data_IF_804988263626
#
_entry.id   IF_804988263626
#
_cell.length_a   1.000
_cell.length_b   1.000
_cell.length_c   1.000
_cell.angle_alpha   90.00
_cell.angle_beta   90.00
_cell.angle_gamma   90.00
#
_symmetry.space_group_name_H-M   'P 1'
#
loop_
_entity.id
_entity.type
_entity.pdbx_description
1 polymer ?
#
# COMPACT_ATOMS: atom_id res chain seq x y z
N UNK A 1 -9.91 0.97 7.10
CA UNK A 1 -8.91 1.98 7.67
C UNK A 1 -8.08 2.61 6.38
N UNK A 2 -7.55 1.93 5.35
CA UNK A 2 -7.33 2.59 4.22
C UNK A 2 -7.80 3.92 3.45
N UNK A 3 -9.24 3.32 3.53
CA UNK A 3 -9.88 4.04 2.58
C UNK A 3 -10.50 5.24 3.35
N UNK A 4 -11.15 5.29 4.78
CA UNK A 4 -11.27 6.24 5.60
C UNK A 4 -9.73 7.10 5.42
N UNK A 5 -8.70 6.88 5.59
CA UNK A 5 -7.27 7.38 5.48
C UNK A 5 -7.45 8.48 4.23
N UNK A 6 -7.40 7.75 3.11
CA UNK A 6 -7.65 8.68 1.88
C UNK A 6 -8.88 9.66 1.32
N UNK A 7 -9.81 9.07 2.29
CA UNK A 7 -11.06 9.88 2.56
C UNK A 7 -10.65 11.47 3.39
N UNK A 8 -10.39 11.22 4.15
CA UNK A 8 -9.96 12.31 5.12
C UNK A 8 -8.67 13.04 4.97
N UNK A 9 -8.03 12.60 4.04
CA UNK A 9 -6.94 13.26 3.30
C UNK A 9 -7.31 14.19 2.20
N UNK A 10 -8.17 13.25 1.45
CA UNK A 10 -9.06 14.03 0.02
C UNK A 10 -8.67 15.60 0.30
N UNK A 11 -7.91 16.22 -0.89
CA UNK A 11 -7.73 17.88 -1.21
C UNK A 11 -7.23 18.25 -0.18
N UNK A 12 -6.60 17.70 0.96
CA UNK A 12 -5.62 18.24 1.77
C UNK A 12 -4.31 18.79 0.88
N UNK A 13 -3.69 20.09 1.28
CA UNK A 13 -2.62 20.61 0.69
C UNK A 13 -1.50 20.14 1.97
N UNK A 14 -0.45 19.70 1.50
CA UNK A 14 0.38 19.48 2.82
C UNK A 14 2.22 20.37 2.14
N UNK A 15 3.06 20.57 2.79
CA UNK A 15 4.03 21.19 2.04
C UNK A 15 3.65 21.77 0.71
N UNK A 16 2.37 22.57 0.00
CA UNK A 16 2.13 23.10 -1.18
C UNK A 16 1.65 21.86 -1.98
N UNK A 17 1.87 20.70 -1.64
CA UNK A 17 1.29 19.69 -2.53
C UNK A 17 -0.51 18.83 -2.09
N UNK A 18 -1.23 18.73 -3.02
CA UNK A 18 -2.40 18.85 -2.95
C UNK A 18 -2.67 16.97 -2.68
N UNK A 19 -3.15 16.61 -1.46
CA UNK A 19 -3.34 15.57 -2.03
C UNK A 19 -4.64 14.93 -2.94
N UNK A 20 -4.52 13.98 -3.41
CA UNK A 20 -5.66 13.08 -4.31
C UNK A 20 -5.48 11.87 -4.17
N UNK A 21 -6.99 11.58 -3.32
CA UNK A 21 -6.98 10.10 -2.95
C UNK A 21 -7.96 9.24 -4.00
N UNK A 22 -7.34 8.07 -3.97
CA UNK A 22 -8.05 6.88 -5.09
C UNK A 22 -8.20 5.60 -4.45
N UNK A 23 -9.12 5.40 -4.43
CA UNK A 23 -9.85 3.89 -3.48
C UNK A 23 -9.80 2.99 -4.90
N UNK A 24 -8.88 2.01 -4.53
CA UNK A 24 -8.53 0.96 -5.37
C UNK A 24 -9.21 -0.39 -5.03
N UNK A 25 -9.73 -1.15 -5.88
CA UNK A 25 -10.63 -2.45 -5.38
C UNK A 25 -9.84 -3.58 -4.82
N UNK A 26 -10.41 -4.39 -4.18
CA UNK A 26 -9.41 -5.68 -3.63
C UNK A 26 -9.71 -6.66 -4.80
N UNK A 27 -8.81 -6.57 -6.07
CA UNK A 27 -9.43 -7.35 -7.38
C UNK A 27 -7.56 -7.55 -7.75
N UNK A 28 -7.53 -8.83 -8.26
CA UNK A 28 -6.26 -9.06 -9.03
C UNK A 28 -6.50 -8.27 -10.30
N UNK A 29 -7.64 -8.32 -11.42
CA UNK A 29 -7.49 -7.72 -12.37
C UNK A 29 -7.62 -6.44 -12.73
N UNK A 30 -8.77 -5.85 -11.26
CA UNK A 30 -9.63 -4.29 -11.48
C UNK A 30 -8.09 -3.31 -10.72
N UNK A 31 -7.29 -3.77 -9.61
CA UNK A 31 -6.71 -2.67 -9.05
C UNK A 31 -5.66 -2.04 -9.72
N UNK A 32 -4.75 -3.29 -10.62
CA UNK A 32 -3.77 -2.62 -11.19
C UNK A 32 -4.15 -1.50 -12.51
N UNK A 33 -5.32 -2.05 -13.17
CA UNK A 33 -5.30 -0.82 -14.43
C UNK A 33 -5.82 0.56 -13.44
N UNK A 34 -6.88 0.13 -12.49
CA UNK A 34 -6.86 1.71 -11.77
C UNK A 34 -5.78 2.19 -11.32
N UNK A 35 -5.16 1.47 -11.22
CA UNK A 35 -3.57 2.38 -10.34
C UNK A 35 -3.10 2.81 -11.73
N UNK A 36 -2.92 2.11 -12.53
CA UNK A 36 -2.39 3.31 -13.66
C UNK A 36 -3.16 4.15 -14.51
N UNK A 37 -4.58 4.38 -14.50
CA UNK A 37 -5.39 4.80 -14.49
C UNK A 37 -4.95 6.58 -14.06
N UNK A 38 -5.17 5.89 -12.61
CA UNK A 38 -4.99 7.24 -11.60
C UNK A 38 -3.26 7.91 -11.54
N UNK A 39 -2.48 7.28 -12.09
CA UNK A 39 -1.10 7.60 -12.42
C UNK A 39 -0.90 8.58 -13.75
N UNK A 40 -1.93 8.11 -14.78
CA UNK A 40 -1.47 9.23 -15.90
C UNK A 40 -2.23 9.97 -15.47
N UNK A 41 -3.89 10.27 -15.22
CA UNK A 41 -4.62 11.13 -15.30
C UNK A 41 -4.30 12.22 -14.28
N UNK A 42 -3.51 12.05 -13.17
CA UNK A 42 -2.89 13.02 -11.53
C UNK A 42 -1.35 13.33 -12.09
N UNK A 43 -0.70 12.46 -12.38
CA UNK A 43 0.71 12.80 -12.87
C UNK A 43 1.37 13.20 -11.46
N UNK A 44 1.23 12.42 -10.34
CA UNK A 44 1.87 12.83 -8.90
C UNK A 44 3.36 12.87 -8.75
N UNK A 45 3.93 13.78 -8.12
CA UNK A 45 5.22 13.64 -7.83
C UNK A 45 5.64 12.46 -7.10
N UNK A 46 4.50 12.12 -6.01
CA UNK A 46 4.59 11.15 -4.92
C UNK A 46 3.57 10.32 -4.98
N UNK A 47 3.99 9.28 -4.98
CA UNK A 47 2.76 8.06 -4.59
C UNK A 47 2.84 7.30 -3.38
N UNK A 48 1.73 7.01 -2.29
CA UNK A 48 1.76 6.50 -1.35
C UNK A 48 0.64 5.14 -1.31
N UNK A 49 0.76 3.86 -1.82
CA UNK A 49 -0.51 3.33 -1.32
C UNK A 49 -0.64 2.14 -0.09
N UNK A 50 -1.52 2.37 0.35
CA UNK A 50 -2.09 2.27 1.91
C UNK A 50 -3.02 0.70 1.58
N UNK A 51 -2.47 -0.17 2.30
CA UNK A 51 -3.14 -1.55 2.65
C UNK A 51 -3.44 -1.57 4.08
N UNK A 52 -4.99 -2.28 4.37
CA UNK A 52 -5.00 -2.83 5.62
C UNK A 52 -4.47 -3.90 6.24
N UNK A 53 -3.86 -4.27 7.04
CA UNK A 53 -2.95 -5.49 7.54
C UNK A 53 -3.73 -6.20 9.02
N UNK A 54 -4.83 -7.38 9.06
CA UNK A 54 -4.81 -7.78 9.99
C UNK A 54 -3.50 -8.16 10.65
N UNK A 55 -3.79 -8.35 12.13
CA UNK A 55 -3.08 -9.14 12.82
C UNK A 55 -1.74 -8.45 12.95
N UNK A 56 -1.17 -6.88 12.71
CA UNK A 56 -0.10 -5.97 12.69
C UNK A 56 -0.53 -5.11 13.49
N UNK A 57 -0.19 -4.68 14.76
CA UNK A 57 -0.48 -3.37 15.51
C UNK A 57 0.09 -1.87 15.45
N UNK A 58 1.21 -2.37 14.47
CA UNK A 58 1.99 -1.26 13.74
C UNK A 58 1.96 -0.70 12.25
N UNK A 59 2.37 0.96 12.04
CA UNK A 59 2.23 1.11 10.95
C UNK A 59 3.44 0.15 10.09
N UNK A 60 3.26 -0.45 9.18
CA UNK A 60 4.23 -1.13 8.86
C UNK A 60 4.97 -0.46 7.11
N UNK A 61 5.56 -0.02 7.57
CA UNK A 61 6.82 0.83 5.95
C UNK A 61 7.04 -0.50 5.18
N UNK A 62 6.80 -1.13 3.93
CA UNK A 62 6.87 -1.97 2.93
C UNK A 62 8.47 -1.65 2.27
N UNK A 63 9.54 -2.36 2.58
CA UNK A 63 10.38 -1.77 1.75
C UNK A 63 10.66 -3.06 0.40
N UNK A 64 9.79 -3.82 -0.09
CA UNK A 64 9.98 -4.98 -1.24
C UNK A 64 8.44 -5.27 -1.30
N UNK A 65 8.06 -5.18 -2.61
CA UNK A 65 7.45 -6.19 -3.66
C UNK A 65 7.64 -7.18 -4.44
N UNK A 66 7.51 -8.52 -4.20
CA UNK A 66 7.59 -9.49 -4.93
C UNK A 66 7.09 -9.95 -6.27
N UNK A 67 7.11 -10.82 -7.04
CA UNK A 67 6.67 -11.30 -8.66
C UNK A 67 5.91 -12.19 -8.04
N UNK A 68 4.87 -12.00 -7.14
CA UNK A 68 4.41 -13.39 -6.70
C UNK A 68 3.22 -13.06 -6.02
N UNK A 69 1.94 -13.63 -6.68
CA UNK A 69 0.50 -13.87 -6.56
C UNK A 69 0.64 -15.42 -5.80
N UNK A 70 0.14 -15.59 -4.29
CA UNK A 70 -0.40 -16.64 -4.25
C UNK A 70 -1.19 -16.50 -2.85
N UNK A 71 -2.73 -16.33 -3.27
CA UNK A 71 -3.82 -16.23 -2.72
C UNK A 71 -4.51 -16.90 -1.83
N UNK A 72 -4.28 -16.75 -0.28
CA UNK A 72 -5.45 -18.05 0.35
C UNK A 72 -6.61 -17.89 0.46
N UNK A 73 -7.29 -16.75 -0.06
CA UNK A 73 -8.34 -16.78 -0.12
C UNK A 73 -9.39 -15.72 -1.65
N UNK A 74 -10.15 -15.95 -2.43
CA UNK A 74 -10.05 -15.59 -3.60
C UNK A 74 -10.65 -13.75 -2.98
N UNK A 75 -10.20 -12.80 -4.18
CA UNK A 75 -10.77 -11.61 -4.33
C UNK A 75 -12.19 -11.33 -4.25
N UNK A 76 -12.25 -9.68 -4.39
CA UNK A 76 -13.96 -9.77 -4.15
C UNK A 76 -14.32 -10.17 -5.84
N UNK A 77 -13.87 -10.46 -7.01
CA UNK A 77 -14.55 -11.17 -7.93
C UNK A 77 -14.16 -12.70 -7.90
N UNK A 78 -13.72 -12.87 -6.93
CA UNK A 78 -14.04 -14.46 -6.68
C UNK A 78 -12.53 -15.58 -7.50
N UNK A 79 -11.95 -14.53 -7.49
CA UNK A 79 -10.26 -15.32 -8.57
C UNK A 79 -8.80 -15.68 -7.14
N UNK A 80 -8.82 -16.28 -7.49
CA UNK A 80 -7.91 -17.41 -6.41
C UNK A 80 -6.44 -17.64 -6.83
N UNK A 81 -5.69 -16.69 -7.53
CA UNK A 81 -4.54 -17.37 -8.07
C UNK A 81 -3.32 -17.67 -7.04
N UNK A 82 -3.05 -19.15 -7.46
CA UNK A 82 -1.70 -19.58 -6.59
C UNK A 82 -0.75 -19.65 -6.96
N UNK A 83 0.58 -19.24 -6.88
CA UNK A 83 2.33 -19.28 -7.06
C UNK A 83 2.40 -18.88 -8.85
N UNK A 84 1.40 -17.55 -9.11
CA UNK A 84 1.50 -17.03 -10.47
C UNK A 84 2.57 -15.80 -10.00
N UNK A 85 3.48 -15.56 -11.41
CA UNK A 85 4.04 -14.18 -11.08
C UNK A 85 2.93 -12.50 -11.49
N UNK A 86 2.63 -12.23 -10.47
CA UNK A 86 2.47 -10.63 -11.28
C UNK A 86 3.16 -9.87 -11.96
N UNK A 87 3.99 -10.12 -12.66
CA UNK A 87 4.14 -10.06 -13.88
C UNK A 87 5.22 -10.92 -14.69
N UNK A 88 4.55 -11.70 -16.00
CA UNK A 88 5.34 -12.20 -16.46
C UNK A 88 6.79 -11.80 -17.07
N UNK A 89 8.19 -12.68 -16.98
CA UNK A 89 9.13 -12.12 -17.52
C UNK A 89 9.40 -10.77 -16.61
N UNK A 90 8.71 -10.57 -15.37
CA UNK A 90 9.21 -9.08 -15.03
C UNK A 90 10.39 -9.58 -13.79
N UNK A 91 11.01 -8.21 -13.31
CA UNK A 91 11.92 -8.75 -11.82
C UNK A 91 11.53 -9.23 -10.48
N UNK A 92 12.22 -10.31 -10.18
CA UNK A 92 11.53 -10.93 -9.22
C UNK A 92 11.44 -10.05 -8.05
N UNK A 93 11.55 -8.49 -7.72
CA UNK A 93 11.52 -7.94 -6.81
C UNK A 93 11.48 -6.31 -7.09
N UNK A 94 10.84 -5.53 -6.50
CA UNK A 94 10.98 -4.13 -6.60
C UNK A 94 11.43 -3.67 -5.44
N UNK A 95 12.07 -2.89 -5.05
CA UNK A 95 12.29 -1.73 -3.85
C UNK A 95 11.49 -0.54 -3.99
N UNK A 96 10.78 -0.41 -2.75
CA UNK A 96 10.19 1.15 -2.22
C UNK A 96 10.79 2.33 -2.59
N UNK A 97 10.66 3.43 -3.29
CA UNK A 97 11.58 4.46 -3.80
C UNK A 97 11.50 5.65 -2.56
N UNK A 98 10.60 5.42 -1.33
CA UNK A 98 10.19 6.13 -0.54
C UNK A 98 11.66 6.30 0.41
N UNK A 99 11.20 7.45 1.32
CA UNK A 99 12.59 7.68 2.21
C UNK A 99 12.42 6.61 3.57
N UNK A 100 12.23 5.57 3.24
CA UNK A 100 11.53 4.77 4.33
C UNK A 100 12.46 4.74 5.73
N UNK A 101 13.62 5.29 5.52
CA UNK A 101 14.16 5.16 7.23
C UNK A 101 14.09 6.29 7.72
N UNK A 102 13.89 7.93 7.20
CA UNK A 102 13.47 8.91 7.73
C UNK A 102 11.86 8.88 8.15
N UNK A 103 11.62 8.43 7.36
CA UNK A 103 9.88 7.99 7.42
C UNK A 103 9.66 6.83 9.29
N UNK A 104 10.00 6.22 9.01
CA UNK A 104 10.48 5.22 10.16
C UNK A 104 10.61 6.19 11.36
N UNK A 105 11.90 6.98 11.18
CA UNK A 105 12.76 7.52 12.52
C UNK A 105 11.43 8.94 13.17
N UNK A 106 11.06 9.78 11.71
CA UNK A 106 9.47 10.65 12.16
C UNK A 106 8.90 10.03 12.80
N UNK A 107 8.04 9.03 12.74
CA UNK A 107 7.13 8.29 13.21
C UNK A 107 7.23 7.81 14.61
N UNK A 108 8.77 7.09 14.86
CA UNK A 108 9.32 6.64 16.25
C UNK A 108 9.53 7.99 17.16
N UNK A 109 9.77 8.97 16.53
CA UNK A 109 9.89 10.58 17.00
C UNK A 109 8.57 11.02 17.77
N UNK A 110 7.48 10.97 16.63
CA UNK A 110 6.14 11.07 16.84
C UNK A 110 5.21 10.27 17.88
N UNK A 111 6.33 8.84 18.15
CA UNK A 111 5.56 8.13 19.04
C UNK A 111 4.61 7.17 18.57
N UNK A 112 4.17 6.82 17.13
CA UNK A 112 3.52 6.18 16.56
C UNK A 112 4.28 5.15 16.33
N UNK A 113 3.48 3.76 16.87
CA UNK A 113 4.01 2.49 16.48
C UNK A 113 4.22 2.34 15.21
N UNK A 114 5.50 1.63 14.72
CA UNK A 114 5.88 2.04 13.04
C UNK A 114 6.89 0.41 13.50
N UNK A 115 7.20 -0.08 12.03
CA UNK A 115 7.89 -1.28 11.60
C UNK A 115 8.72 -1.03 10.60
N UNK A 116 9.82 -1.55 9.88
CA UNK A 116 10.08 -1.38 9.13
C UNK A 116 9.51 -3.37 8.47
N UNK A 117 8.84 -3.31 7.38
CA UNK A 117 8.55 -4.65 7.24
C UNK A 117 9.39 -4.91 5.53
N UNK A 118 9.56 -6.25 5.38
CA UNK A 118 9.93 -6.96 4.18
C UNK A 118 9.43 -8.35 3.33
N UNK A 119 7.99 -7.50 3.82
CA UNK A 119 6.86 -8.35 2.92
C UNK A 119 5.73 -7.89 3.29
N UNK A 120 4.93 -7.62 1.91
CA UNK A 120 3.69 -6.94 1.85
C UNK A 120 2.79 -8.38 1.47
N UNK A 121 3.44 -9.44 1.68
CA UNK A 121 2.29 -10.53 1.25
C UNK A 121 2.24 -10.52 -0.07
N UNK A 122 1.62 -11.55 -0.47
CA UNK A 122 1.28 -12.52 -2.01
C UNK A 122 -0.29 -12.15 -2.40
N UNK A 123 -0.80 -11.19 -2.00
CA UNK A 123 -1.87 -10.97 -1.93
C UNK A 123 -1.99 -9.71 -2.99
N UNK A 124 -3.58 -8.84 -3.22
CA UNK A 124 -3.65 -7.86 -4.15
C UNK A 124 -2.88 -6.62 -3.62
N UNK A 125 -2.33 -6.52 -2.45
CA UNK A 125 -1.80 -5.78 -1.67
C UNK A 125 -0.36 -6.22 -1.89
N UNK A 126 0.30 -6.78 -1.92
CA UNK A 126 1.68 -7.32 -3.09
C UNK A 126 1.76 -6.75 -4.37
N UNK A 127 0.37 -7.12 -5.04
CA UNK A 127 0.52 -7.05 -6.24
C UNK A 127 0.42 -5.33 -6.30
N UNK A 128 -0.58 -4.41 -6.00
CA UNK A 128 -1.12 -3.09 -6.38
C UNK A 128 0.72 -2.71 -5.89
N UNK A 129 1.43 -3.47 -4.66
CA UNK A 129 2.86 -2.64 -4.67
C UNK A 129 4.08 -2.91 -5.75
N UNK A 130 3.79 -4.02 -6.39
CA UNK A 130 4.66 -4.50 -7.11
C UNK A 130 4.51 -3.43 -8.52
N UNK A 131 3.11 -3.25 -8.83
CA UNK A 131 2.84 -3.15 -9.99
C UNK A 131 3.27 -1.34 -10.28
N UNK A 132 2.90 -0.65 -8.70
CA UNK A 132 3.39 0.45 -8.78
C UNK A 132 4.88 0.70 -8.83
N UNK A 133 5.69 -0.11 -8.27
CA UNK A 133 6.90 -0.09 -8.32
C UNK A 133 7.49 -0.30 -9.71
N UNK A 134 6.68 -0.88 -10.59
CA UNK A 134 7.42 -1.23 -12.01
C UNK A 134 7.09 0.09 -12.92
N UNK A 135 5.42 0.34 -12.62
CA UNK A 135 5.39 1.87 -13.67
C UNK A 135 6.09 2.87 -13.84
N UNK A 136 6.30 3.32 -11.70
CA UNK A 136 7.42 4.18 -11.97
C UNK A 136 8.87 3.72 -12.00
N UNK A 137 9.44 2.42 -12.14
CA UNK A 137 10.47 1.84 -12.49
C UNK A 137 10.27 2.20 -14.47
N UNK A 138 9.55 2.07 -15.13
CA UNK A 138 9.87 1.66 -16.60
C UNK A 138 9.12 2.81 -17.00
N UNK A 139 8.14 3.88 -16.59
CA UNK A 139 7.02 4.68 -17.49
C UNK A 139 7.41 6.45 -16.68
N UNK A 140 7.71 6.08 -14.94
CA UNK A 140 7.76 7.34 -14.03
C UNK A 140 8.67 7.66 -13.25
N UNK A 141 9.99 7.70 -13.83
CA UNK A 141 10.98 7.33 -12.57
C UNK A 141 11.60 8.21 -11.79
N UNK A 142 11.14 9.52 -12.31
CA UNK A 142 11.16 10.68 -11.56
C UNK A 142 10.27 10.72 -10.41
N UNK A 143 8.86 10.04 -10.34
CA UNK A 143 8.19 9.58 -9.15
C UNK A 143 8.63 8.89 -8.04
N UNK A 144 8.05 8.99 -6.87
CA UNK A 144 8.49 8.38 -5.66
C UNK A 144 7.54 7.29 -5.59
N UNK A 145 7.39 6.44 -4.88
CA UNK A 145 6.25 5.53 -4.48
C UNK A 145 6.51 4.84 -3.57
N UNK A 146 5.98 4.30 -3.68
CA UNK A 146 6.13 2.79 -2.34
C UNK A 146 4.65 2.39 -1.40
N UNK A 147 4.55 1.31 -0.39
CA UNK A 147 3.72 1.15 -0.20
C UNK A 147 3.41 0.82 1.38
N UNK A 148 2.33 0.94 2.54
CA UNK A 148 2.05 1.08 3.73
C UNK A 148 1.07 0.43 4.54
N UNK A 149 1.20 -0.46 4.94
CA UNK A 149 0.31 -1.26 5.62
C UNK A 149 -0.24 -1.04 6.98
N UNK A 150 -1.54 -0.59 7.21
CA UNK A 150 -1.85 0.20 8.19
C UNK A 150 -2.36 -0.49 9.42
N UNK A 151 -2.54 -1.14 10.41
CA UNK A 151 -3.47 -1.71 11.20
C UNK A 151 -4.87 -1.83 11.09
N UNK A 152 -6.23 -2.61 11.76
CA UNK A 152 -7.18 -2.01 12.21
C UNK A 152 -7.54 -0.89 13.08
N UNK A 153 -8.57 0.18 12.47
CA UNK A 153 -8.81 0.86 13.22
C UNK A 153 -9.34 -0.09 14.83
N UNK A 154 -9.37 1.34 15.95
CA UNK A 154 -10.11 0.81 16.98
C UNK A 154 -11.21 -0.17 17.31
N UNK A 155 -12.03 0.75 16.53
CA UNK A 155 -13.27 0.09 16.31
C UNK A 155 -13.30 -1.24 15.65
N UNK A 156 -12.53 -1.34 14.43
CA UNK A 156 -12.97 -2.47 13.60
C UNK A 156 -11.87 -3.52 14.19
N UNK A 157 -10.54 -3.51 15.26
CA UNK A 157 -10.43 -4.49 15.88
C UNK A 157 -10.80 -4.88 16.97
N UNK A 158 -12.06 -4.49 17.67
CA UNK A 158 -13.20 -4.91 18.70
C UNK A 158 -13.34 -5.94 18.18
N UNK A 159 -13.94 -6.32 16.57
CA UNK A 159 -14.38 -7.03 16.00
C UNK A 159 -13.77 -8.43 15.52
N UNK A 160 -12.30 -8.14 15.34
CA UNK A 160 -11.00 -9.27 15.08
C UNK A 160 -10.18 -9.22 16.32
N UNK A 161 -10.93 -9.72 17.51
CA UNK A 161 -9.84 -9.68 19.05
C UNK A 161 -9.51 -11.03 18.39
N UNK A 162 -8.06 -11.27 18.83
CA UNK A 162 -7.45 -10.48 19.90
C UNK A 162 -6.13 -9.27 19.21
N UNK A 163 -6.71 -8.86 17.70
CA UNK A 163 -5.73 -7.93 17.21
C UNK A 163 -6.03 -6.64 17.77
N UNK A 164 -4.61 -6.15 17.95
CA UNK A 164 -4.47 -4.08 18.38
C UNK A 164 -5.05 -3.46 17.32
N UNK A 165 -5.91 -2.56 17.53
CA UNK A 165 -6.30 -1.45 16.62
C UNK A 165 -5.41 -0.05 16.72
N UNK A 166 -5.21 0.94 16.18
CA UNK A 166 -5.08 2.21 16.04
C UNK A 166 -6.35 3.10 15.77
N UNK A 167 -5.91 4.50 16.54
CA UNK A 167 -6.94 5.49 16.13
C UNK A 167 -6.62 5.89 14.72
N UNK A 168 -8.20 6.14 14.25
CA UNK A 168 -7.87 6.71 12.42
C UNK A 168 -6.64 8.73 12.72
N UNK A 169 -6.97 8.71 13.63
CA UNK A 169 -6.12 9.98 14.08
C UNK A 169 -4.26 9.89 14.20
N UNK A 170 -4.21 9.03 14.14
CA UNK A 170 -2.92 8.59 14.67
C UNK A 170 -2.37 8.78 12.96
#
# INVERSE_FOLDING_TARGET
PSECIVRELEGEVIEGHRIIGAVLPVSFEDAPIQLAQALEEHRPALVIALGQAGGRADISLERVAINLIDARIADNRGLQPMDTPVLDNGPGAYFSSLPLKAMHACLREAAVPVSLSLSAGSFVCNQVFYWLAHLLATEHPQVRGGFIHVPWMTEQAERHAPDKGMPLET
#
